data_IF_813673094908
#
_entry.id   IF_813673094908
#
_cell.length_a   1.000
_cell.length_b   1.000
_cell.length_c   1.000
_cell.angle_alpha   90.00
_cell.angle_beta   90.00
_cell.angle_gamma   90.00
#
_symmetry.space_group_name_H-M   'P 1'
#
loop_
_entity.id
_entity.type
_entity.pdbx_description
1 polymer ?
#
# COMPACT_ATOMS: atom_id res chain seq x y z
N UNK A 1 35.34 0.49 17.05
CA UNK A 1 34.45 0.09 17.89
C UNK A 1 33.38 -0.99 17.73
N UNK A 2 33.03 -1.88 18.23
CA UNK A 2 32.63 -2.95 18.31
C UNK A 2 30.52 -2.29 17.30
N UNK A 3 30.19 -2.38 16.79
CA UNK A 3 28.74 -1.86 16.09
C UNK A 3 28.19 -3.51 16.03
N UNK A 4 28.00 -4.45 16.84
CA UNK A 4 27.00 -5.62 16.72
C UNK A 4 26.19 -5.98 18.13
N UNK A 5 25.32 -4.94 18.61
CA UNK A 5 24.50 -5.24 19.25
C UNK A 5 23.51 -5.35 18.67
N UNK A 6 23.36 -7.01 18.58
CA UNK A 6 21.85 -7.45 17.89
C UNK A 6 20.89 -7.18 18.57
N UNK A 7 19.30 -6.67 17.69
CA UNK A 7 18.40 -6.32 18.74
C UNK A 7 17.93 -6.66 19.53
N UNK A 8 16.98 -6.77 20.12
CA UNK A 8 16.65 -8.07 21.46
C UNK A 8 15.61 -8.45 20.87
N UNK A 9 15.48 -9.58 20.61
CA UNK A 9 14.50 -10.18 20.15
C UNK A 9 14.53 -10.31 18.54
N UNK A 10 13.44 -11.07 17.98
CA UNK A 10 13.70 -10.95 16.16
C UNK A 10 12.64 -9.74 16.13
N UNK A 11 12.34 -10.37 14.67
CA UNK A 11 11.30 -9.46 14.09
C UNK A 11 10.17 -9.14 14.34
N UNK A 12 9.71 -10.22 14.55
CA UNK A 12 8.37 -10.83 14.94
C UNK A 12 8.15 -10.48 16.43
N UNK A 13 9.16 -10.88 17.34
CA UNK A 13 8.91 -10.34 19.03
C UNK A 13 8.69 -9.01 19.05
N UNK A 14 9.61 -8.03 18.30
CA UNK A 14 9.35 -6.56 18.47
C UNK A 14 8.51 -6.28 17.93
N UNK A 15 7.78 -7.06 16.89
CA UNK A 15 6.43 -6.48 16.20
C UNK A 15 5.65 -6.40 17.31
N UNK A 16 5.43 -7.98 18.08
CA UNK A 16 4.05 -8.61 18.89
C UNK A 16 4.27 -6.88 20.18
N UNK A 17 5.40 -6.98 20.31
CA UNK A 17 5.49 -6.23 21.61
C UNK A 17 5.19 -4.18 21.63
N UNK A 18 5.86 -3.78 20.35
CA UNK A 18 5.50 -2.53 19.29
C UNK A 18 3.88 -2.48 19.41
N UNK A 19 3.17 -3.32 18.43
CA UNK A 19 1.66 -3.32 18.66
C UNK A 19 1.18 -3.13 20.20
N UNK A 20 1.23 -4.13 20.70
CA UNK A 20 1.04 -4.41 22.23
C UNK A 20 1.01 -2.86 22.51
N UNK A 21 2.16 -2.14 22.82
CA UNK A 21 2.53 -1.02 23.28
C UNK A 21 2.09 0.00 23.32
N UNK A 22 1.61 0.11 21.55
CA UNK A 22 0.57 1.58 20.93
C UNK A 22 -0.97 1.19 20.98
N UNK A 23 -1.08 -0.01 21.15
CA UNK A 23 -2.47 0.00 21.43
C UNK A 23 -2.80 0.22 22.87
N UNK A 24 -1.95 -0.15 24.06
CA UNK A 24 -2.33 0.64 24.73
C UNK A 24 -1.98 1.75 25.43
N UNK A 25 -1.72 2.57 24.60
CA UNK A 25 -1.66 4.15 24.43
C UNK A 25 -2.39 4.72 23.57
N UNK A 26 -3.66 3.73 23.20
CA UNK A 26 -4.83 3.91 22.16
C UNK A 26 -4.26 5.24 21.07
N UNK A 27 -3.17 4.76 20.29
CA UNK A 27 -2.85 5.02 19.44
C UNK A 27 -2.70 4.38 17.68
N UNK A 28 -3.20 3.12 18.26
CA UNK A 28 -3.70 2.39 17.15
C UNK A 28 -5.58 2.25 17.09
N UNK A 29 -6.08 2.71 16.72
CA UNK A 29 -7.23 2.23 16.47
C UNK A 29 -7.98 0.62 16.37
N UNK A 30 -8.81 0.24 17.15
CA UNK A 30 -8.93 -1.32 16.77
C UNK A 30 -9.68 -1.60 15.39
N UNK A 31 -8.68 -2.72 14.67
CA UNK A 31 -9.02 -2.65 13.80
C UNK A 31 -8.45 -2.37 12.95
N UNK A 32 -7.48 -1.19 12.72
CA UNK A 32 -6.55 -0.58 12.03
C UNK A 32 -6.06 -1.63 10.92
N UNK A 33 -4.87 -2.72 12.00
CA UNK A 33 -3.62 -3.16 11.28
C UNK A 33 -4.45 -4.22 10.25
N UNK A 34 -5.58 -4.91 10.62
CA UNK A 34 -6.55 -5.88 10.00
C UNK A 34 -7.15 -5.42 8.56
N UNK A 35 -7.52 -3.91 9.14
CA UNK A 35 -7.86 -3.24 7.46
C UNK A 35 -7.13 -2.88 6.76
N UNK A 36 -5.73 -3.01 7.13
CA UNK A 36 -5.17 -2.37 6.48
C UNK A 36 -4.15 -4.01 5.60
N UNK A 37 -4.22 -4.85 6.15
CA UNK A 37 -3.51 -5.88 6.07
C UNK A 37 -5.21 -6.51 4.67
N UNK A 38 -6.20 -5.92 4.90
CA UNK A 38 -7.23 -6.56 3.81
C UNK A 38 -7.04 -5.60 3.09
N UNK A 39 -7.09 -4.48 2.57
CA UNK A 39 -6.62 -3.75 1.50
C UNK A 39 -5.07 -3.96 0.74
N UNK A 40 -4.52 -4.31 1.33
CA UNK A 40 -3.27 -4.88 0.82
C UNK A 40 -3.57 -6.16 0.09
N UNK A 41 -4.28 -7.22 0.42
CA UNK A 41 -4.71 -8.85 0.13
C UNK A 41 -5.44 -7.90 -0.80
N UNK A 42 -6.48 -6.95 -1.50
CA UNK A 42 -7.83 -7.02 -2.17
C UNK A 42 -7.55 -6.44 -3.37
N UNK A 43 -7.37 -4.87 -2.48
CA UNK A 43 -7.29 -3.79 -3.45
C UNK A 43 -6.23 -3.25 -4.38
N UNK A 44 -5.08 -3.56 -3.63
CA UNK A 44 -3.65 -3.33 -4.23
C UNK A 44 -3.03 -4.89 -5.05
N UNK A 45 -4.23 -4.93 -6.18
CA UNK A 45 -4.22 -5.94 -7.47
C UNK A 45 -3.37 -5.53 -8.54
N UNK A 46 -1.77 -6.40 -8.70
CA UNK A 46 -1.65 -5.79 -10.29
C UNK A 46 -2.21 -6.27 -11.24
N UNK A 47 -3.52 -6.50 -11.28
CA UNK A 47 -4.66 -6.47 -12.37
C UNK A 47 -4.62 -5.25 -12.42
N UNK A 48 -5.08 -4.41 -11.53
CA UNK A 48 -5.42 -2.78 -12.06
C UNK A 48 -4.64 -2.22 -12.97
N UNK A 49 -3.32 -2.63 -12.84
CA UNK A 49 -2.08 -1.83 -13.94
C UNK A 49 -2.63 -2.54 -15.31
N UNK A 50 -2.74 -3.93 -15.38
CA UNK A 50 -2.96 -4.40 -16.56
C UNK A 50 -4.13 -4.00 -17.50
N UNK A 51 -5.61 -3.59 -16.26
CA UNK A 51 -6.57 -2.85 -17.07
C UNK A 51 -5.82 -1.53 -17.36
N UNK A 52 -5.46 -1.12 -17.03
CA UNK A 52 -4.77 0.68 -16.75
C UNK A 52 -4.15 0.58 -18.74
N UNK A 53 -3.03 -0.50 -18.94
CA UNK A 53 -1.95 -0.70 -19.89
C UNK A 53 -3.41 -1.13 -21.09
N UNK A 54 -3.90 -1.88 -20.93
CA UNK A 54 -5.12 -2.70 -21.77
C UNK A 54 -6.35 -1.06 -22.26
N UNK A 55 -6.88 -0.74 -21.78
CA UNK A 55 -7.30 0.48 -22.02
C UNK A 55 -6.56 1.44 -22.77
N UNK A 56 -5.13 1.77 -22.70
CA UNK A 56 -4.17 2.34 -23.21
C UNK A 56 -3.99 2.10 -24.81
N UNK A 57 -3.78 0.72 -24.71
CA UNK A 57 -3.96 -0.02 -26.26
C UNK A 57 -5.29 0.21 -27.21
N UNK A 58 -6.19 0.70 -26.60
CA UNK A 58 -7.63 0.17 -27.46
C UNK A 58 -8.04 1.79 -27.70
N UNK A 59 -7.54 2.71 -26.57
CA UNK A 59 -8.14 4.10 -26.35
C UNK A 59 -7.05 4.97 -26.46
N UNK A 60 -6.68 5.79 -27.74
CA UNK A 60 -5.75 6.59 -28.24
C UNK A 60 -5.76 7.81 -27.00
N UNK A 61 -6.88 8.41 -26.96
CA UNK A 61 -6.88 9.75 -26.15
C UNK A 61 -6.88 9.42 -24.52
N UNK A 62 -7.31 8.20 -24.18
CA UNK A 62 -6.88 7.71 -22.69
C UNK A 62 -5.27 7.35 -22.68
N UNK A 63 -4.88 6.83 -23.73
CA UNK A 63 -3.48 6.93 -23.96
C UNK A 63 -2.27 8.22 -24.09
N UNK A 64 -2.87 9.12 -24.20
CA UNK A 64 -2.41 10.28 -24.32
C UNK A 64 -2.37 11.12 -22.95
N UNK A 65 -3.73 10.96 -21.99
CA UNK A 65 -3.66 11.05 -20.79
C UNK A 65 -2.59 10.92 -19.98
N UNK A 66 -2.93 8.97 -20.31
CA UNK A 66 -1.86 8.22 -19.16
C UNK A 66 -0.64 8.17 -18.84
N UNK A 67 -0.21 8.99 -20.54
CA UNK A 67 1.16 9.18 -20.64
C UNK A 67 1.74 11.03 -19.98
N UNK A 68 0.75 11.73 -20.32
CA UNK A 68 0.44 13.52 -19.53
C UNK A 68 0.54 13.50 -18.07
N UNK A 69 -0.58 12.44 -17.80
CA UNK A 69 -0.82 12.41 -16.28
C UNK A 69 -1.72 10.92 -15.78
N UNK A 70 -0.40 10.46 -14.94
CA UNK A 70 -0.81 8.76 -15.08
C UNK A 70 -1.98 9.01 -13.42
N UNK A 71 -1.69 9.90 -12.69
CA UNK A 71 -2.98 9.88 -11.70
C UNK A 71 -4.45 10.39 -12.14
N UNK A 72 -4.65 11.20 -12.97
CA UNK A 72 -5.65 11.59 -13.31
C UNK A 72 -6.18 10.46 -14.25
N UNK A 73 -5.59 9.63 -15.17
CA UNK A 73 -6.12 8.43 -15.99
C UNK A 73 -6.92 7.03 -14.85
N UNK A 74 -5.62 7.36 -13.97
CA UNK A 74 -5.76 5.98 -12.61
C UNK A 74 -7.32 6.48 -12.19
N UNK A 75 -7.37 7.34 -11.98
CA UNK A 75 -8.67 8.13 -11.34
C UNK A 75 -9.99 7.31 -11.88
N UNK A 76 -9.90 7.81 -12.99
CA UNK A 76 -10.81 7.06 -14.12
C UNK A 76 -11.63 5.52 -13.42
N UNK A 77 -10.67 4.81 -13.02
CA UNK A 77 -11.08 3.51 -12.83
C UNK A 77 -11.16 3.36 -10.97
N UNK A 78 -10.69 4.58 -10.27
CA UNK A 78 -10.91 4.65 -8.62
C UNK A 78 -9.57 4.02 -8.30
N UNK A 79 -9.23 3.46 -8.68
CA UNK A 79 -7.50 3.35 -8.53
C UNK A 79 -6.59 4.66 -8.20
N UNK A 80 -6.94 5.08 -6.55
CA UNK A 80 -5.86 6.11 -6.19
C UNK A 80 -5.58 5.83 -4.79
N UNK A 81 -4.23 6.19 -4.15
CA UNK A 81 -4.55 5.99 -2.59
C UNK A 81 -3.19 6.62 -2.69
N UNK A 82 -2.25 5.89 -1.33
CA UNK A 82 -1.51 5.85 -0.42
C UNK A 82 -0.11 5.13 -1.78
N UNK A 83 1.26 6.36 -1.75
CA UNK A 83 2.23 5.46 -2.87
C UNK A 83 1.56 5.56 -4.68
N UNK A 84 0.76 6.13 -4.91
CA UNK A 84 0.39 6.14 -6.10
C UNK A 84 -0.88 5.29 -6.70
#
# INVERSE_FOLDING_TARGET
>A
MDHKHAPAGSAAERTFALKHALTEKGVIPDGYIEHFTEVMETDFDPANGARVVARAWVDPAYRELLLRDGTAACEQFGYTGVQG
#
